data_IF_991063245048
#
_entry.id   IF_991063245048
#
_cell.length_a   1.000
_cell.length_b   1.000
_cell.length_c   1.000
_cell.angle_alpha   90.00
_cell.angle_beta   90.00
_cell.angle_gamma   90.00
#
_symmetry.space_group_name_H-M   'P 1'
#
loop_
_entity.id
_entity.type
_entity.pdbx_description
1 polymer ?
#
# COMPACT_ATOMS: atom_id res chain seq x y z
N UNK A 1 38.47 -5.78 39.67
CA UNK A 1 37.24 -5.35 38.63
C UNK A 1 37.91 -4.48 37.75
N UNK A 2 37.61 -4.27 36.43
CA UNK A 2 37.08 -3.34 35.69
C UNK A 2 36.97 -4.52 34.42
N UNK A 3 35.58 -4.29 34.25
CA UNK A 3 34.53 -4.84 33.36
C UNK A 3 34.87 -3.50 31.63
N UNK A 4 35.82 -3.87 30.78
CA UNK A 4 35.63 -3.50 29.50
C UNK A 4 34.29 -3.53 29.05
N UNK A 5 32.80 -2.97 29.23
CA UNK A 5 31.95 -2.76 28.77
C UNK A 5 32.18 -2.48 26.87
N UNK A 6 32.13 -2.70 25.74
CA UNK A 6 32.08 -2.44 24.69
C UNK A 6 30.59 -2.44 23.95
N UNK A 7 30.17 -1.05 24.56
CA UNK A 7 29.02 -0.45 23.98
C UNK A 7 28.96 0.50 22.68
N UNK A 8 29.27 -0.43 21.20
CA UNK A 8 29.07 -0.15 20.03
C UNK A 8 28.14 -0.80 19.03
N UNK A 9 27.20 -0.50 18.59
CA UNK A 9 26.28 -0.66 17.46
C UNK A 9 25.36 -0.26 17.15
N UNK A 10 24.52 1.27 17.76
CA UNK A 10 23.70 1.69 17.36
C UNK A 10 23.27 1.77 15.49
N UNK A 11 23.61 0.86 14.90
CA UNK A 11 23.00 1.97 13.66
C UNK A 11 21.81 2.10 13.64
N UNK A 12 21.96 3.34 13.48
CA UNK A 12 20.92 4.16 13.20
C UNK A 12 20.02 4.18 11.96
N UNK A 13 19.61 3.74 11.53
CA UNK A 13 19.02 3.43 9.79
C UNK A 13 17.91 5.09 10.31
N UNK A 14 18.62 6.13 9.62
CA UNK A 14 17.82 7.60 9.45
C UNK A 14 17.27 7.05 7.89
N UNK A 15 16.77 6.73 7.74
CA UNK A 15 15.43 6.32 6.39
C UNK A 15 15.58 8.03 5.67
N UNK A 16 15.48 8.26 5.12
CA UNK A 16 15.82 9.47 3.96
C UNK A 16 14.02 9.62 3.44
N UNK A 17 13.02 9.50 4.37
CA UNK A 17 11.98 9.57 4.46
C UNK A 17 11.19 11.10 4.60
N UNK A 18 12.04 12.27 4.70
CA UNK A 18 11.68 13.43 4.56
C UNK A 18 11.46 14.48 3.33
N UNK A 19 11.22 13.78 2.06
CA UNK A 19 10.99 14.89 1.25
C UNK A 19 10.63 13.87 0.02
N UNK A 20 9.27 12.75 0.25
CA UNK A 20 8.45 12.36 -0.54
C UNK A 20 7.76 13.08 -0.24
N UNK A 21 7.49 13.46 -1.82
CA UNK A 21 6.46 14.65 -2.30
C UNK A 21 4.94 13.92 -2.36
N UNK A 22 4.21 14.59 -1.59
CA UNK A 22 2.93 14.34 -1.16
C UNK A 22 1.97 14.32 -2.27
N UNK A 23 1.48 13.36 -3.10
CA UNK A 23 0.48 13.30 -3.79
C UNK A 23 -1.35 12.78 -4.01
N UNK A 24 -1.96 13.84 -4.15
CA UNK A 24 -3.36 13.40 -4.43
C UNK A 24 -3.76 12.06 -5.36
N UNK A 25 -4.07 11.10 -5.08
CA UNK A 25 -4.14 9.52 -5.60
C UNK A 25 -5.93 9.66 -5.69
N UNK A 26 -5.92 8.75 -6.47
CA UNK A 26 -7.60 7.79 -6.31
C UNK A 26 -7.47 6.28 -6.53
N UNK A 27 -7.89 5.44 -5.75
CA UNK A 27 -7.39 4.16 -6.08
C UNK A 27 -8.96 3.30 -6.18
N UNK A 28 -9.48 2.91 -7.27
CA UNK A 28 -10.39 2.55 -7.30
C UNK A 28 -10.11 0.52 -7.46
N UNK A 29 -10.93 0.21 -6.54
CA UNK A 29 -11.06 -1.46 -5.99
C UNK A 29 -11.97 -2.48 -7.11
N UNK A 30 -11.41 -3.58 -7.59
CA UNK A 30 -11.85 -4.50 -8.24
C UNK A 30 -12.33 -5.15 -7.47
N UNK A 31 -13.46 -5.85 -7.43
CA UNK A 31 -14.20 -7.26 -6.65
C UNK A 31 -13.20 -7.85 -6.98
N UNK A 32 -12.83 -9.07 -5.97
CA UNK A 32 -12.03 -10.18 -6.49
C UNK A 32 -13.43 -11.37 -6.40
N UNK A 33 -12.48 -12.16 -7.21
CA UNK A 33 -13.50 -13.48 -7.21
C UNK A 33 -13.80 -14.40 -6.04
N UNK A 34 -14.71 -15.14 -5.63
CA UNK A 34 -14.68 -15.63 -4.73
C UNK A 34 -13.77 -17.27 -4.69
N UNK A 35 -12.76 -16.66 -5.05
CA UNK A 35 -11.16 -18.11 -5.60
C UNK A 35 -10.50 -17.79 -4.12
N UNK A 36 -9.58 -18.86 -3.58
CA UNK A 36 -8.62 -18.41 -2.99
C UNK A 36 -7.12 -19.29 -3.67
N UNK A 37 -6.23 -18.42 -3.26
CA UNK A 37 -6.23 -16.67 -2.92
C UNK A 37 -6.83 -15.75 -3.56
N UNK A 38 -7.18 -15.10 -2.70
CA UNK A 38 -8.02 -13.96 -3.47
C UNK A 38 -7.44 -12.70 -4.02
N UNK A 39 -7.41 -12.36 -5.56
CA UNK A 39 -6.71 -11.33 -6.32
C UNK A 39 -7.66 -10.49 -6.03
N UNK A 40 -7.06 -9.00 -5.91
CA UNK A 40 -7.67 -8.15 -5.87
C UNK A 40 -6.70 -6.95 -6.56
N UNK A 41 -7.89 -6.50 -7.72
CA UNK A 41 -6.77 -5.42 -8.84
C UNK A 41 -7.29 -4.15 -8.39
N UNK A 42 -6.52 -2.81 -7.98
CA UNK A 42 -6.50 -1.79 -7.50
C UNK A 42 -5.97 -0.96 -8.98
N UNK A 43 -6.78 -0.11 -9.73
CA UNK A 43 -6.37 1.17 -10.34
C UNK A 43 -6.14 1.91 -9.22
N UNK A 44 -4.74 2.54 -9.66
CA UNK A 44 -4.40 3.90 -9.18
C UNK A 44 -4.06 4.72 -10.12
N UNK A 45 -5.06 5.87 -9.73
CA UNK A 45 -4.64 7.30 -10.58
C UNK A 45 -4.03 8.22 -10.19
N UNK A 46 -2.62 8.90 -10.30
CA UNK A 46 -1.93 9.70 -9.62
C UNK A 46 -2.22 11.38 -10.25
N UNK A 47 -2.72 12.08 -9.82
CA UNK A 47 -3.01 13.53 -10.33
C UNK A 47 -2.02 14.28 -10.64
N UNK A 48 -0.94 14.64 -9.99
CA UNK A 48 0.26 15.52 -10.08
C UNK A 48 1.48 14.67 -11.18
N UNK A 49 1.86 13.24 -10.88
CA UNK A 49 2.73 12.94 -12.22
C UNK A 49 1.87 12.20 -13.37
N UNK A 50 0.74 12.36 -13.08
CA UNK A 50 -0.30 11.81 -14.65
C UNK A 50 -0.13 10.73 -14.82
N UNK A 51 0.34 9.45 -14.20
CA UNK A 51 0.90 8.26 -14.16
C UNK A 51 -0.49 7.39 -13.41
N UNK A 52 -0.85 6.36 -14.32
CA UNK A 52 -1.55 4.86 -13.71
C UNK A 52 -0.88 4.43 -13.45
N UNK A 53 -1.52 3.16 -12.63
CA UNK A 53 -0.66 1.92 -12.40
C UNK A 53 -1.99 0.97 -11.77
N UNK A 54 -1.94 -0.07 -11.97
CA UNK A 54 -2.18 -1.58 -11.69
C UNK A 54 -1.58 -2.42 -10.73
N UNK A 55 -2.25 -2.17 -9.51
CA UNK A 55 -1.51 -3.15 -8.19
C UNK A 55 -2.75 -4.57 -8.30
N UNK A 56 -1.84 -5.49 -8.25
CA UNK A 56 -2.82 -6.88 -7.79
C UNK A 56 -2.04 -7.04 -6.76
N UNK A 57 -2.87 -7.60 -6.02
CA UNK A 57 -2.93 -8.08 -4.45
C UNK A 57 -3.10 -9.68 -4.71
N UNK A 58 -1.93 -10.49 -3.82
CA UNK A 58 -2.60 -11.94 -3.65
C UNK A 58 -2.14 -11.87 -2.27
N UNK A 59 -3.92 -12.35 -1.29
CA UNK A 59 -3.37 -12.43 0.10
C UNK A 59 -3.38 -13.97 0.38
N UNK A 60 -3.24 -14.16 1.61
CA UNK A 60 -2.85 -15.82 2.47
C UNK A 60 -4.37 -15.75 3.23
N UNK A 61 -4.99 -14.83 2.96
CA UNK A 61 -6.29 -14.56 3.92
C UNK A 61 -7.45 -14.42 3.40
N UNK A 62 -8.56 -14.45 4.23
CA UNK A 62 -9.85 -14.64 3.38
C UNK A 62 -10.86 -13.02 3.42
N UNK A 63 -9.60 -11.67 3.41
CA UNK A 63 -10.37 -10.53 4.14
C UNK A 63 -10.59 -9.87 2.84
N UNK A 64 -11.52 -9.65 2.57
CA UNK A 64 -12.12 -8.34 1.81
C UNK A 64 -11.88 -7.16 1.89
N UNK A 65 -11.29 -7.05 0.87
CA UNK A 65 -11.22 -5.60 1.14
C UNK A 65 -11.84 -4.74 0.21
N UNK A 66 -12.50 -5.19 -0.58
CA UNK A 66 -13.78 -4.23 -1.84
C UNK A 66 -14.89 -5.67 -2.02
N UNK A 67 -16.40 -5.36 -1.44
CA UNK A 67 -17.52 -6.31 -2.28
C UNK A 67 -17.64 -6.28 -3.57
N UNK A 68 -17.98 -5.50 -3.71
CA UNK A 68 -18.22 -4.67 -5.24
C UNK A 68 -17.30 -3.24 -5.46
N UNK A 69 -17.06 -2.60 -6.85
CA UNK A 69 -16.13 -1.67 -7.11
C UNK A 69 -16.22 -0.45 -6.23
N UNK A 70 -15.47 -0.19 -5.85
CA UNK A 70 -15.22 0.88 -4.54
C UNK A 70 -13.93 1.70 -4.79
N UNK A 71 -14.17 3.00 -4.16
CA UNK A 71 -12.87 4.13 -4.93
C UNK A 71 -12.85 4.74 -3.01
N UNK A 72 -11.17 4.70 -3.51
CA UNK A 72 -10.98 5.75 -1.98
C UNK A 72 -9.86 6.61 -2.77
N UNK A 73 -10.20 7.98 -1.83
CA UNK A 73 -9.69 8.96 -2.57
C UNK A 73 -8.53 9.40 -1.39
N UNK A 74 -7.71 9.78 -1.51
CA UNK A 74 -6.31 9.79 -0.45
C UNK A 74 -5.03 10.53 -1.04
N UNK A 75 -4.28 10.59 -0.14
CA UNK A 75 -2.48 10.51 -0.67
C UNK A 75 -1.71 9.79 -0.57
N UNK A 76 -0.72 9.84 -1.49
CA UNK A 76 0.54 8.86 -1.90
C UNK A 76 1.56 9.42 -1.63
N UNK A 77 2.51 8.63 -1.04
CA UNK A 77 3.83 9.34 -0.76
C UNK A 77 4.87 8.41 -1.38
N UNK A 78 5.82 8.60 -2.41
CA UNK A 78 6.26 8.09 -2.94
C UNK A 78 7.60 8.73 -4.35
N UNK A 79 8.76 8.30 -3.61
CA UNK A 79 9.87 8.57 -4.69
C UNK A 79 9.13 8.65 -6.38
N UNK A 80 9.53 6.95 -6.46
CA UNK A 80 8.62 6.58 -7.64
C UNK A 80 8.19 5.20 -7.72
N UNK A 81 6.77 4.84 -8.45
CA UNK A 81 6.18 3.48 -8.67
C UNK A 81 6.58 2.65 -9.42
N UNK A 82 7.87 1.86 -9.48
CA UNK A 82 8.50 0.94 -10.66
C UNK A 82 7.76 -0.49 -10.47
N UNK A 83 7.57 -0.74 -11.43
CA UNK A 83 7.06 -1.54 -12.36
C UNK A 83 7.18 -3.03 -11.44
N UNK A 84 6.85 -4.20 -11.02
CA UNK A 84 7.46 -5.50 -10.33
C UNK A 84 6.79 -5.85 -9.45
N UNK A 85 7.00 -6.93 -8.32
CA UNK A 85 6.84 -7.47 -7.41
C UNK A 85 7.48 -6.41 -6.04
N UNK A 86 6.42 -6.42 -5.05
CA UNK A 86 6.52 -5.66 -3.85
C UNK A 86 6.09 -6.80 -2.47
N UNK A 87 6.28 -6.54 -1.42
CA UNK A 87 5.39 -6.75 -0.29
C UNK A 87 4.76 -5.74 0.13
N UNK A 88 3.33 -5.89 0.64
CA UNK A 88 2.38 -5.25 0.57
C UNK A 88 2.08 -5.63 2.55
N UNK A 89 1.32 -3.93 2.87
CA UNK A 89 1.00 -4.56 4.23
C UNK A 89 -0.11 -3.85 4.04
N UNK A 90 -1.63 -4.06 4.77
CA UNK A 90 -2.92 -3.27 4.48
C UNK A 90 -3.44 -3.39 5.38
N UNK A 91 -3.91 -2.15 5.76
CA UNK A 91 -4.80 -2.03 7.02
C UNK A 91 -5.71 -1.27 6.61
N UNK A 92 -7.14 -1.64 6.99
CA UNK A 92 -8.39 -0.78 6.53
C UNK A 92 -9.67 -0.57 7.97
N UNK A 93 -9.71 0.26 8.12
CA UNK A 93 -11.29 0.59 8.99
C UNK A 93 -10.69 0.20 10.40
N UNK A 94 -9.37 0.74 10.76
CA UNK A 94 -8.80 0.95 11.71
C UNK A 94 -8.91 1.79 12.71
N UNK A 95 -10.40 1.07 13.37
CA UNK A 95 -11.43 2.02 14.83
C UNK A 95 -10.48 2.91 15.63
N UNK A 96 -9.30 2.58 15.48
CA UNK A 96 -8.37 3.48 16.75
C UNK A 96 -8.46 5.02 16.66
N UNK A 97 -9.21 5.86 15.82
CA UNK A 97 -9.25 7.43 15.63
C UNK A 97 -10.13 7.92 14.98
N UNK A 98 -11.62 7.67 14.77
CA UNK A 98 -12.54 8.12 14.67
C UNK A 98 -13.25 8.14 13.37
N UNK A 99 -12.29 7.82 12.20
CA UNK A 99 -12.16 8.24 10.66
C UNK A 99 -12.15 6.87 10.21
N UNK A 100 -12.93 6.16 9.29
CA UNK A 100 -12.17 4.93 8.51
C UNK A 100 -11.68 5.24 7.50
N UNK A 101 -10.17 4.58 7.35
CA UNK A 101 -8.60 5.17 6.48
C UNK A 101 -8.82 3.51 5.85
N UNK A 102 -8.42 3.60 4.95
CA UNK A 102 -8.00 2.23 4.14
C UNK A 102 -6.16 3.03 4.37
N UNK A 103 -5.52 1.99 4.37
CA UNK A 103 -3.93 2.29 3.95
C UNK A 103 -3.22 1.18 3.74
N UNK A 104 -2.11 1.37 2.09
CA UNK A 104 -1.35 0.18 1.47
C UNK A 104 -0.10 0.78 1.41
N UNK A 105 0.90 -0.27 1.81
CA UNK A 105 1.94 -0.09 2.26
C UNK A 105 2.77 -0.90 1.05
N UNK A 106 3.42 -0.73 0.33
CA UNK A 106 3.92 -1.40 -0.44
C UNK A 106 5.80 -0.93 -0.39
N UNK A 107 6.73 -1.88 -0.10
CA UNK A 107 7.53 -2.42 0.14
C UNK A 107 8.79 -3.32 -0.89
N UNK A 108 10.12 -2.62 -1.65
CA UNK A 108 10.49 -3.48 -2.35
C UNK A 108 12.26 -2.76 -2.16
N UNK A 109 13.23 -3.70 -2.55
CA UNK A 109 14.68 -3.08 -2.42
C UNK A 109 14.88 -1.30 -3.36
N UNK A 110 14.87 -0.22 -2.80
CA UNK A 110 15.48 0.48 -3.70
C UNK A 110 13.83 1.40 -4.03
N UNK A 111 12.65 0.89 -3.30
CA UNK A 111 11.07 1.70 -3.88
C UNK A 111 10.17 1.67 -2.33
N UNK A 112 9.27 2.24 -1.49
CA UNK A 112 8.65 2.04 -0.99
C UNK A 112 7.02 3.45 -1.71
N UNK A 113 6.21 3.03 -1.64
CA UNK A 113 4.86 3.64 -1.74
C UNK A 113 3.89 3.50 -0.22
N UNK A 114 3.84 3.89 -0.03
CA UNK A 114 2.80 5.17 1.10
C UNK A 114 0.98 5.14 0.45
N UNK A 115 -0.07 4.56 0.58
CA UNK A 115 -0.99 5.24 0.19
C UNK A 115 -1.75 5.16 1.26
N UNK A 116 -2.47 6.32 1.82
CA UNK A 116 -3.65 6.66 3.42
C UNK A 116 -5.06 7.58 2.30
N UNK A 117 -5.99 6.84 2.63
CA UNK A 117 -7.06 7.46 1.78
C UNK A 117 -8.75 7.20 2.81
N UNK A 118 -10.09 6.97 2.31
CA UNK A 118 -11.12 6.79 2.45
C UNK A 118 -10.99 5.01 2.69
N UNK A 119 -11.38 4.43 3.63
CA UNK A 119 -11.72 3.34 3.98
C UNK A 119 -12.32 2.11 2.33
N UNK A 120 -12.13 1.32 2.50
CA UNK A 120 -13.16 0.64 1.22
C UNK A 120 -13.69 -0.97 1.74
N UNK A 121 -13.54 -1.27 2.91
CA UNK A 121 -13.89 -1.99 3.35
C UNK A 121 -15.37 -2.02 4.80
N UNK A 122 -16.45 -2.42 5.07
CA UNK A 122 -17.43 -2.32 6.09
C UNK A 122 -16.07 -3.14 7.41
N UNK A 123 -15.48 -4.02 7.34
CA UNK A 123 -14.70 -4.81 8.42
C UNK A 123 -13.64 -4.09 8.31
N UNK A 124 -13.04 -4.65 9.87
CA UNK A 124 -11.84 -3.76 10.47
C UNK A 124 -10.20 -5.23 9.53
N UNK A 125 -9.62 -4.79 8.88
CA UNK A 125 -8.33 -5.51 8.08
C UNK A 125 -6.95 -4.87 8.73
N UNK A 126 -6.49 -5.33 9.74
CA UNK A 126 -4.94 -4.95 10.29
C UNK A 126 -3.92 -5.86 10.04
N UNK A 127 -3.20 -5.21 9.28
CA UNK A 127 -1.74 -5.44 9.18
C UNK A 127 -2.06 -6.94 7.83
N UNK A 128 -2.71 -6.95 7.28
CA UNK A 128 -3.16 -7.86 6.12
C UNK A 128 -1.62 -8.12 5.31
N UNK A 129 -0.89 -9.17 5.30
CA UNK A 129 0.08 -9.02 4.53
C UNK A 129 -0.39 -9.63 2.97
N UNK A 130 0.24 -9.18 2.43
CA UNK A 130 0.38 -9.53 0.61
C UNK A 130 1.04 -9.57 -0.13
N UNK A 131 1.47 -10.15 -1.43
CA UNK A 131 2.23 -10.01 -2.53
C UNK A 131 1.74 -9.44 -3.04
N UNK A 132 2.27 -8.26 -3.58
CA UNK A 132 1.72 -7.07 -4.32
C UNK A 132 2.44 -7.41 -5.79
N UNK A 133 2.12 -7.01 -7.05
CA UNK A 133 2.42 -6.84 -8.51
C UNK A 133 2.10 -5.36 -8.94
N UNK A 134 3.05 -4.90 -9.08
CA UNK A 134 2.66 -3.29 -9.95
C UNK A 134 3.03 -3.13 -11.49
N UNK A 135 1.84 -2.38 -11.84
CA UNK A 135 2.55 -2.31 -13.63
C UNK A 135 2.02 -1.27 -13.24
N UNK A 136 2.65 -0.14 -14.92
CA UNK A 136 2.18 0.66 -14.94
C UNK A 136 1.21 0.62 -16.05
N UNK A 137 -0.06 1.38 -16.13
CA UNK A 137 -0.92 1.60 -17.48
C UNK A 137 -1.00 2.33 -18.24
N UNK A 138 -1.36 2.22 -19.67
CA UNK A 138 -1.80 2.99 -20.68
C UNK A 138 -3.11 2.95 -20.97
N UNK A 139 -3.22 4.63 -22.05
CA UNK A 139 -4.42 4.55 -22.28
C UNK A 139 -5.41 3.19 -22.99
N UNK A 140 -4.70 2.64 -23.26
CA UNK A 140 -5.35 1.32 -23.68
C UNK A 140 -5.99 0.19 -22.54
N UNK A 141 -5.69 0.00 -21.53
CA UNK A 141 -5.56 -0.36 -20.35
C UNK A 141 -6.61 -0.29 -19.67
N UNK A 142 -7.54 0.72 -19.75
CA UNK A 142 -8.67 1.42 -19.17
C UNK A 142 -10.07 0.71 -19.73
#
# INVERSE_FOLDING_TARGET
>A
MKFISLLSAVLVFVLSAANAEKEVATLEFLPAPRIFPPLYRIRADFSKSRTSHEITLITKERNWLASFPERSSGEVEYDQLPSGQYSAIINDNDAKGGDKTFRIDLTRPGAEFHYEGTSVADEAVEGLQADAHVRAMSAGDY
#
